data_IF_832137693881
#
_entry.id   IF_832137693881
#
_cell.length_a   1.000
_cell.length_b   1.000
_cell.length_c   1.000
_cell.angle_alpha   90.00
_cell.angle_beta   90.00
_cell.angle_gamma   90.00
#
_symmetry.space_group_name_H-M   'P 1'
#
loop_
_entity.id
_entity.type
_entity.pdbx_description
1 polymer ?
#
# COMPACT_ATOMS: atom_id res chain seq x y z
N UNK A 1 -7.49 -7.42 0.79
CA UNK A 1 -6.42 -7.73 1.40
C UNK A 1 -5.06 -7.98 -0.23
N UNK A 2 -3.97 -7.47 -0.16
CA UNK A 2 -3.18 -7.20 -1.71
C UNK A 2 -1.73 -8.01 -1.35
N UNK A 3 -0.84 -8.77 -2.45
CA UNK A 3 0.13 -9.08 -2.29
C UNK A 3 1.08 -8.55 -3.03
N UNK A 4 2.12 -8.50 -2.22
CA UNK A 4 3.19 -7.20 -2.64
C UNK A 4 3.64 -7.15 -4.06
N UNK A 5 3.45 -8.44 -4.79
CA UNK A 5 3.67 -8.38 -6.22
C UNK A 5 2.38 -7.78 -7.23
N UNK A 6 1.12 -7.84 -6.78
CA UNK A 6 0.05 -7.28 -7.62
C UNK A 6 0.26 -5.37 -6.89
N UNK A 7 0.16 -4.97 -5.65
CA UNK A 7 0.77 -3.30 -5.36
C UNK A 7 1.90 -2.90 -6.22
N UNK A 8 2.64 -3.55 -7.16
CA UNK A 8 3.85 -3.39 -7.82
C UNK A 8 2.96 -3.26 -9.10
N UNK A 9 2.32 -4.27 -9.26
CA UNK A 9 2.03 -4.44 -10.79
C UNK A 9 0.61 -3.05 -11.02
N UNK A 10 -0.06 -3.04 -10.12
CA UNK A 10 -0.85 -1.76 -9.92
C UNK A 10 -0.62 -0.31 -10.10
N UNK A 11 0.64 -0.44 -9.29
CA UNK A 11 1.41 1.04 -9.26
C UNK A 11 1.78 1.55 -10.69
N UNK A 12 2.21 0.26 -11.07
CA UNK A 12 3.28 0.77 -12.14
C UNK A 12 2.38 1.22 -13.41
N UNK A 13 0.78 -0.15 -13.40
CA UNK A 13 0.23 0.19 -14.48
C UNK A 13 -0.70 1.76 -14.15
N UNK A 14 -1.04 2.18 -13.29
CA UNK A 14 -1.53 3.56 -12.83
C UNK A 14 -0.40 4.47 -12.98
N UNK A 15 0.92 4.65 -12.48
CA UNK A 15 1.78 5.61 -12.73
C UNK A 15 2.53 5.63 -14.44
N UNK A 16 2.60 4.46 -15.02
CA UNK A 16 3.28 4.42 -16.42
C UNK A 16 4.92 4.30 -15.91
N UNK A 17 5.30 4.05 -14.57
CA UNK A 17 6.47 4.47 -14.26
C UNK A 17 6.82 2.99 -13.68
N UNK A 18 7.94 2.46 -14.49
CA UNK A 18 8.48 1.00 -13.42
C UNK A 18 9.04 1.61 -12.11
N UNK A 19 8.45 0.24 -11.27
CA UNK A 19 9.18 0.63 -9.96
C UNK A 19 10.16 -0.31 -9.43
N UNK A 20 11.70 -0.05 -9.27
CA UNK A 20 12.06 -0.52 -8.77
C UNK A 20 11.99 -1.90 -7.38
N UNK A 21 12.41 -3.19 -7.46
CA UNK A 21 11.81 -3.90 -6.16
C UNK A 21 12.23 -2.86 -4.80
N UNK A 22 13.77 -2.45 -5.14
CA UNK A 22 14.08 -2.09 -3.49
C UNK A 22 13.60 -0.61 -3.14
N UNK A 23 12.45 -0.32 -3.56
CA UNK A 23 11.85 0.90 -3.36
C UNK A 23 10.36 0.72 -2.74
N UNK A 24 9.90 -0.53 -2.76
CA UNK A 24 8.38 -0.65 -2.65
C UNK A 24 8.68 -1.56 -1.36
N UNK A 25 9.26 -2.02 -1.05
CA UNK A 25 9.62 -3.29 -0.23
C UNK A 25 9.81 -2.63 1.02
N UNK A 26 10.84 -1.57 1.24
CA UNK A 26 10.98 -0.45 2.60
C UNK A 26 10.21 0.25 3.02
N UNK A 27 8.97 0.44 1.75
CA UNK A 27 8.15 1.32 1.92
C UNK A 27 6.86 1.19 2.52
N UNK A 28 6.47 -0.26 2.17
CA UNK A 28 5.43 -1.31 2.84
C UNK A 28 6.04 -1.67 4.39
N UNK A 29 7.40 -1.89 4.33
CA UNK A 29 7.46 -1.71 6.00
C UNK A 29 7.55 -0.78 6.62
N UNK A 30 7.75 0.52 6.01
CA UNK A 30 7.74 2.07 6.68
C UNK A 30 6.17 1.74 7.29
N UNK A 31 5.48 1.69 6.04
CA UNK A 31 4.10 1.56 6.40
C UNK A 31 3.66 0.40 7.47
N UNK A 32 3.64 -0.26 7.33
CA UNK A 32 3.92 -1.36 8.34
C UNK A 32 4.66 -1.09 9.84
N UNK A 33 5.56 -0.62 10.30
CA UNK A 33 5.86 0.04 11.63
C UNK A 33 4.95 1.08 12.22
N UNK A 34 4.97 1.87 11.17
CA UNK A 34 3.58 2.83 11.53
C UNK A 34 1.96 2.64 11.94
N UNK A 35 2.22 1.12 11.75
CA UNK A 35 0.44 0.73 12.08
C UNK A 35 -0.28 0.81 11.14
N UNK A 36 -0.16 1.63 9.81
CA UNK A 36 -1.25 1.88 8.89
C UNK A 36 -1.33 0.56 7.75
N UNK A 37 -0.48 -0.17 8.50
CA UNK A 37 -0.79 -1.52 7.47
C UNK A 37 -0.34 -3.02 8.28
N UNK A 38 -0.72 -4.20 7.81
CA UNK A 38 -0.49 -5.58 8.65
C UNK A 38 0.00 -6.41 7.57
N UNK A 39 0.53 -7.22 7.89
CA UNK A 39 0.90 -8.30 6.79
C UNK A 39 0.69 -9.67 7.38
N UNK A 40 0.52 -10.50 6.39
CA UNK A 40 0.31 -11.97 6.82
C UNK A 40 0.73 -12.73 5.99
N UNK A 41 1.29 -14.13 6.01
CA UNK A 41 1.89 -15.12 5.55
C UNK A 41 0.88 -16.32 4.80
N UNK A 42 0.58 -16.07 4.08
CA UNK A 42 -0.62 -16.82 3.16
C UNK A 42 0.38 -17.91 2.09
N UNK A 43 -0.29 -19.35 2.52
CA UNK A 43 0.40 -20.33 1.93
C UNK A 43 -0.28 -20.69 0.87
N UNK A 44 -0.27 -21.06 -0.43
CA UNK A 44 -0.95 -21.29 -1.49
C UNK A 44 0.03 -22.22 -2.25
N UNK A 45 -0.32 -23.56 -1.59
CA UNK A 45 0.66 -25.07 -2.50
C UNK A 45 1.95 -24.88 -1.57
N UNK A 46 2.67 -24.96 -2.48
CA UNK A 46 4.00 -24.99 -2.04
C UNK A 46 4.61 -23.22 -2.04
N UNK A 47 3.90 -22.24 -2.49
CA UNK A 47 4.46 -20.67 -2.57
C UNK A 47 3.93 -19.88 -1.36
N UNK A 48 5.01 -19.71 -0.67
CA UNK A 48 4.18 -18.76 0.93
C UNK A 48 4.57 -17.08 -0.15
N UNK A 49 3.23 -16.64 0.27
CA UNK A 49 3.19 -14.93 -0.63
C UNK A 49 3.02 -14.29 1.10
N UNK A 50 3.81 -13.06 0.95
CA UNK A 50 3.28 -11.71 2.14
C UNK A 50 2.10 -10.86 1.71
N UNK A 51 0.82 -10.84 2.13
CA UNK A 51 -0.44 -10.47 2.07
C UNK A 51 -0.41 -8.84 3.14
N UNK A 52 -0.82 -8.12 2.58
CA UNK A 52 -1.35 -7.04 3.03
C UNK A 52 -2.26 -6.54 3.16
N UNK A 53 -2.89 -5.71 4.36
CA UNK A 53 -4.39 -5.32 4.56
C UNK A 53 -3.89 -4.28 5.43
N UNK A 54 -5.16 -2.97 4.92
CA UNK A 54 -5.09 -1.75 5.97
C UNK A 54 -5.26 -2.22 7.24
N UNK A 55 -4.91 -1.66 8.06
CA UNK A 55 -5.53 -1.06 9.45
C UNK A 55 -7.10 -0.67 9.55
N UNK A 56 -7.14 -0.38 10.73
CA UNK A 56 -8.25 0.75 11.03
C UNK A 56 -7.63 2.40 11.20
N UNK A 57 -6.40 2.19 11.67
CA UNK A 57 -5.78 3.59 11.53
C UNK A 57 -4.98 3.71 10.69
N UNK A 58 -5.07 2.80 9.94
CA UNK A 58 -4.17 2.79 8.09
C UNK A 58 -5.81 3.24 7.13
N UNK A 59 -6.98 2.59 7.64
CA UNK A 59 -8.08 3.42 6.78
C UNK A 59 -8.51 4.62 7.10
N UNK A 60 -8.64 4.85 8.44
CA UNK A 60 -8.85 6.59 8.57
C UNK A 60 -7.27 7.54 8.71
N UNK A 61 -6.38 7.10 8.13
CA UNK A 61 -5.49 8.17 7.75
C UNK A 61 -5.59 8.15 6.28
N UNK A 62 -5.65 7.57 5.34
CA UNK A 62 -6.31 7.53 3.55
C UNK A 62 -7.62 8.22 3.95
N UNK A 63 -8.60 8.29 4.56
CA UNK A 63 -9.67 8.98 5.11
C UNK A 63 -9.23 10.50 5.04
N UNK A 64 -8.26 10.98 5.91
CA UNK A 64 -8.29 12.31 6.11
C UNK A 64 -7.23 12.65 5.34
N UNK A 65 -6.55 12.17 4.74
CA UNK A 65 -5.57 12.11 3.29
C UNK A 65 -6.32 12.67 2.32
N UNK A 66 -6.96 12.17 2.09
CA UNK A 66 -8.43 11.94 1.06
C UNK A 66 -8.98 13.41 1.32
N UNK A 67 -9.70 13.81 2.13
CA UNK A 67 -10.33 14.72 2.86
C UNK A 67 -9.54 16.26 2.58
N UNK A 68 -8.04 16.24 3.03
CA UNK A 68 -7.15 17.13 2.97
C UNK A 68 -6.93 17.85 1.71
N UNK A 69 -6.30 16.73 0.46
CA UNK A 69 -6.34 16.74 -0.49
C UNK A 69 -7.27 17.10 -1.58
N UNK A 70 -8.56 16.55 -1.13
CA UNK A 70 -9.80 17.54 -1.94
C UNK A 70 -9.96 18.73 -1.17
N UNK A 71 -9.96 19.15 0.05
CA UNK A 71 -10.08 20.54 0.37
C UNK A 71 -9.33 21.26 -0.42
N UNK A 72 -7.70 21.37 -0.51
CA UNK A 72 -7.12 22.24 -1.38
C UNK A 72 -7.28 22.56 -3.30
N UNK A 73 -7.79 21.32 -3.47
CA UNK A 73 -8.24 21.22 -4.75
C UNK A 73 -9.73 22.15 -5.26
N UNK A 74 -10.25 22.44 -4.49
CA UNK A 74 -11.51 23.03 -4.42
C UNK A 74 -11.23 24.69 -4.47
N UNK A 75 -9.76 24.91 -3.54
CA UNK A 75 -9.49 26.49 -3.17
C UNK A 75 -8.63 27.27 -4.45
N UNK A 76 -9.16 26.26 -5.91
CA UNK A 76 -8.12 26.92 -6.80
C UNK A 76 -8.88 26.87 -7.55
#
# INVERSE_FOLDING_TARGET
>A
PTWGYKIKKQIEAFSGLKIRHGALYPLLRKLENRGLITSQKQQQGKRTRKVYALTEKGKAYVKTYYSLLMAQAQTT
#
